data_IF_721820899402
#
_entry.id   IF_721820899402
#
_cell.length_a   1.000
_cell.length_b   1.000
_cell.length_c   1.000
_cell.angle_alpha   90.00
_cell.angle_beta   90.00
_cell.angle_gamma   90.00
#
_symmetry.space_group_name_H-M   'P 1'
#
loop_
_entity.id
_entity.type
_entity.pdbx_description
1 polymer ?
#
# COMPACT_ATOMS: atom_id res chain seq x y z
N UNK A 1 -9.42 16.36 14.57
CA UNK A 1 -8.25 17.06 12.87
C UNK A 1 -9.61 17.61 12.23
N UNK A 2 -9.17 18.66 11.60
CA UNK A 2 -10.06 19.07 10.67
C UNK A 2 -10.11 18.17 9.80
N UNK A 3 -11.01 18.24 8.46
CA UNK A 3 -11.43 17.62 7.20
C UNK A 3 -11.17 18.42 6.58
N UNK A 4 -10.20 18.01 5.34
CA UNK A 4 -9.76 18.62 4.58
C UNK A 4 -10.19 18.14 2.76
N UNK A 5 -10.34 18.54 2.06
CA UNK A 5 -10.34 18.34 0.56
C UNK A 5 -9.10 18.64 -0.79
N UNK A 6 -8.68 17.86 -0.92
CA UNK A 6 -7.27 18.41 -1.81
C UNK A 6 -8.15 17.96 -3.11
N UNK A 7 -7.84 18.62 -4.77
CA UNK A 7 -7.55 18.09 -5.95
C UNK A 7 -7.18 17.84 -6.43
N UNK A 8 -6.42 16.58 -7.57
CA UNK A 8 -5.46 16.53 -7.92
C UNK A 8 -5.65 15.98 -8.83
N UNK A 9 -4.55 16.68 -10.03
CA UNK A 9 -4.60 17.28 -11.63
C UNK A 9 -3.81 16.44 -12.08
N UNK A 10 -3.47 15.79 -12.96
CA UNK A 10 -2.46 15.66 -14.71
C UNK A 10 -3.35 15.44 -15.65
N UNK A 11 -1.76 16.49 -16.41
CA UNK A 11 -1.87 15.71 -18.05
C UNK A 11 -0.92 16.06 -18.43
N UNK A 12 0.40 15.55 -18.28
CA UNK A 12 1.59 14.75 -18.95
C UNK A 12 2.27 13.26 -18.38
N UNK A 13 2.17 12.93 -19.14
CA UNK A 13 2.73 11.15 -19.06
C UNK A 13 2.28 10.36 -18.78
N UNK A 14 2.45 9.71 -18.19
CA UNK A 14 1.79 8.52 -17.53
C UNK A 14 0.90 8.94 -15.83
N UNK A 15 -0.07 10.18 -16.46
CA UNK A 15 -1.68 10.41 -15.44
C UNK A 15 -1.73 9.46 -14.42
N UNK A 16 -2.17 8.07 -14.90
CA UNK A 16 -2.69 7.38 -13.69
C UNK A 16 -1.73 7.03 -12.84
N UNK A 17 -0.74 6.52 -13.10
CA UNK A 17 0.80 6.45 -12.01
C UNK A 17 1.11 7.69 -11.28
N UNK A 18 1.05 8.23 -11.99
CA UNK A 18 1.39 9.90 -11.32
C UNK A 18 0.54 10.18 -10.13
N UNK A 19 -1.24 10.24 -10.56
CA UNK A 19 -2.21 10.73 -9.91
C UNK A 19 -2.07 9.40 -8.42
N UNK A 20 -1.69 8.28 -8.79
CA UNK A 20 -1.91 7.13 -7.84
C UNK A 20 -0.86 6.60 -6.93
N UNK A 21 0.52 7.65 -7.19
CA UNK A 21 1.48 7.74 -6.49
C UNK A 21 1.76 9.09 -5.55
N UNK A 22 1.05 10.12 -6.46
CA UNK A 22 0.50 10.77 -5.78
C UNK A 22 -0.27 10.91 -4.09
N UNK A 23 -1.49 9.91 -4.18
CA UNK A 23 -1.82 9.88 -3.28
C UNK A 23 -1.17 8.72 -2.23
N UNK A 24 -0.17 8.00 -2.86
CA UNK A 24 0.36 7.13 -2.02
C UNK A 24 1.45 8.37 -1.40
N UNK A 25 1.55 8.94 -1.59
CA UNK A 25 2.12 9.97 -1.04
C UNK A 25 1.62 10.54 0.24
N UNK A 26 0.57 11.34 -0.34
CA UNK A 26 -0.02 11.84 0.78
C UNK A 26 -0.33 10.96 2.18
N UNK A 27 -0.89 10.12 1.69
CA UNK A 27 -0.67 9.09 2.57
C UNK A 27 0.11 8.21 3.36
N UNK A 28 1.31 8.33 2.88
CA UNK A 28 2.88 8.37 3.64
C UNK A 28 2.91 9.80 4.67
N UNK A 29 2.75 10.94 4.31
CA UNK A 29 3.27 11.97 4.69
C UNK A 29 2.27 11.44 6.56
N UNK A 30 3.36 11.96 7.81
CA UNK A 30 2.85 12.30 8.62
C UNK A 30 2.40 13.53 9.13
N UNK A 31 0.77 13.22 10.27
CA UNK A 31 0.31 14.30 10.52
C UNK A 31 -0.82 14.40 9.39
N UNK A 32 -0.69 13.56 8.32
CA UNK A 32 -1.94 13.63 7.74
C UNK A 32 -2.31 12.35 7.21
N UNK A 33 -3.85 12.16 7.78
CA UNK A 33 -4.73 10.77 7.10
C UNK A 33 -5.08 10.78 5.91
N UNK A 34 -5.43 10.37 5.13
CA UNK A 34 -6.00 10.59 3.84
C UNK A 34 -7.15 9.51 4.06
N UNK A 35 -8.51 9.29 4.43
CA UNK A 35 -9.54 9.00 4.95
C UNK A 35 -10.41 8.61 3.56
N UNK A 36 -10.54 9.09 2.54
CA UNK A 36 -11.09 9.03 1.38
C UNK A 36 -10.27 9.48 0.24
N UNK A 37 -10.61 8.58 -1.01
CA UNK A 37 -10.12 9.13 -2.38
C UNK A 37 -11.25 8.65 -3.37
N UNK A 38 -11.67 9.13 -4.40
CA UNK A 38 -12.43 9.43 -5.05
C UNK A 38 -11.98 8.72 -6.35
N UNK A 39 -12.99 7.81 -7.16
CA UNK A 39 -12.37 7.10 -8.56
C UNK A 39 -11.56 8.54 -9.75
N UNK A 40 -10.42 8.28 -9.95
CA UNK A 40 -9.87 8.75 -11.22
C UNK A 40 -11.20 9.17 -12.26
N UNK A 41 -11.06 10.43 -12.83
CA UNK A 41 -11.76 10.53 -13.58
C UNK A 41 -11.14 11.92 -14.71
N UNK A 42 -11.42 11.27 -15.97
CA UNK A 42 -11.11 12.13 -17.67
C UNK A 42 -11.88 13.12 -18.10
N UNK A 43 -11.25 14.40 -18.09
CA UNK A 43 -11.61 15.17 -18.79
C UNK A 43 -11.11 16.39 -19.65
N UNK A 44 -11.53 17.11 -20.18
CA UNK A 44 -11.27 17.88 -21.63
C UNK A 44 -10.37 18.61 -20.45
N UNK A 45 -9.28 19.57 -21.44
CA UNK A 45 -8.53 21.07 -20.98
C UNK A 45 -9.44 21.80 -20.57
N UNK A 46 -9.45 22.75 -19.75
CA UNK A 46 -10.41 23.92 -19.33
C UNK A 46 -9.52 25.01 -19.26
N UNK A 47 -9.70 25.81 -20.79
CA UNK A 47 -8.86 27.55 -20.25
C UNK A 47 -7.36 26.96 -20.39
N UNK A 48 -6.51 25.94 -21.29
CA UNK A 48 -5.46 25.50 -21.41
C UNK A 48 -5.08 25.48 -22.79
N UNK A 49 -3.41 26.03 -23.14
CA UNK A 49 -2.88 25.85 -24.67
C UNK A 49 -3.68 25.49 -25.74
N UNK A 50 -4.35 25.89 -26.56
CA UNK A 50 -4.16 24.47 -27.84
C UNK A 50 -3.21 23.38 -27.96
N UNK A 51 -3.85 22.33 -27.94
CA UNK A 51 -3.34 21.09 -27.99
C UNK A 51 -2.74 20.06 -26.67
N UNK A 52 -3.44 21.26 -25.52
CA UNK A 52 -3.12 20.60 -24.09
C UNK A 52 -4.02 19.12 -24.14
N UNK A 53 -3.63 18.20 -23.35
CA UNK A 53 -3.95 16.92 -23.64
C UNK A 53 -4.84 16.50 -22.76
N UNK A 54 -5.81 15.47 -22.79
CA UNK A 54 -6.77 15.44 -21.65
C UNK A 54 -6.20 15.46 -20.29
N UNK A 55 -6.69 16.05 -19.48
CA UNK A 55 -6.85 15.63 -17.71
C UNK A 55 -6.77 14.37 -17.00
N UNK A 56 -6.45 13.98 -15.99
CA UNK A 56 -7.13 13.05 -14.99
C UNK A 56 -7.61 13.85 -13.70
N UNK A 57 -8.15 13.71 -12.84
CA UNK A 57 -8.42 14.45 -11.92
C UNK A 57 -9.07 13.42 -10.84
N UNK A 58 -9.08 13.94 -9.76
CA UNK A 58 -9.42 13.35 -8.42
C UNK A 58 -9.76 14.22 -7.32
N UNK A 59 -10.07 13.83 -6.36
CA UNK A 59 -10.21 14.67 -4.86
C UNK A 59 -9.86 13.57 -4.02
N UNK A 60 -9.06 13.87 -2.77
CA UNK A 60 -9.04 13.13 -0.99
C UNK A 60 -9.39 13.68 -0.28
N UNK A 61 -9.73 13.28 0.72
CA UNK A 61 -10.54 13.90 2.14
C UNK A 61 -9.28 13.15 2.57
N UNK A 62 -8.23 14.79 3.51
CA UNK A 62 -7.42 14.55 4.48
C UNK A 62 -8.09 14.80 5.83
N UNK A 63 -7.30 14.43 6.85
CA UNK A 63 -7.24 15.27 8.37
C UNK A 63 -5.91 15.15 8.64
N UNK A 64 -6.11 16.47 9.13
CA UNK A 64 -4.83 16.68 9.66
C UNK A 64 -4.83 17.96 10.71
N UNK A 65 -3.42 18.24 11.27
CA UNK A 65 -3.28 19.29 12.45
C UNK A 65 -2.47 19.93 12.06
N UNK A 66 -1.97 19.91 10.65
CA UNK A 66 -1.38 21.08 10.11
C UNK A 66 -2.32 22.49 9.85
N UNK A 67 -1.75 23.35 10.07
CA UNK A 67 -2.46 24.85 9.64
C UNK A 67 -2.81 25.01 7.98
N UNK A 68 -3.63 25.57 7.47
CA UNK A 68 -3.85 25.63 6.24
C UNK A 68 -2.43 26.13 5.49
N UNK A 69 -2.12 26.81 5.90
CA UNK A 69 -1.14 27.80 4.88
C UNK A 69 0.43 26.42 4.97
N UNK A 70 0.54 25.50 6.22
CA UNK A 70 1.43 24.14 6.41
C UNK A 70 0.81 23.36 5.59
N UNK A 71 -0.33 23.05 5.52
CA UNK A 71 -1.24 22.03 4.25
C UNK A 71 -0.27 22.57 3.01
N UNK A 72 -1.19 23.86 2.50
CA UNK A 72 -0.83 24.35 1.12
C UNK A 72 0.94 23.99 1.21
N UNK A 73 2.10 24.41 1.97
CA UNK A 73 3.29 24.29 1.92
C UNK A 73 4.21 22.63 1.32
N UNK A 74 2.72 21.76 2.30
CA UNK A 74 3.14 20.10 1.47
C UNK A 74 2.57 19.72 0.40
N UNK A 75 1.85 20.54 0.13
CA UNK A 75 1.27 20.02 -1.41
C UNK A 75 2.11 20.87 -2.07
N UNK A 76 2.56 22.14 -2.13
CA UNK A 76 3.20 22.32 -3.28
C UNK A 76 4.85 21.85 -2.67
N UNK A 77 5.12 21.00 -1.92
CA UNK A 77 6.64 20.47 -2.06
C UNK A 77 6.15 19.34 -2.98
N UNK A 78 5.16 18.32 -2.61
CA UNK A 78 4.84 16.86 -3.20
C UNK A 78 4.80 17.79 -4.85
N UNK A 79 4.46 18.63 -5.59
CA UNK A 79 4.07 18.70 -6.75
C UNK A 79 5.79 18.63 -7.22
N UNK A 80 6.73 19.60 -6.67
CA UNK A 80 8.00 19.77 -7.09
C UNK A 80 8.30 17.86 -6.87
N UNK A 81 8.26 17.45 -6.07
CA UNK A 81 9.06 16.00 -6.06
C UNK A 81 8.45 15.16 -7.27
N UNK A 82 7.15 15.54 -7.72
CA UNK A 82 6.49 14.75 -8.88
C UNK A 82 6.76 15.48 -10.51
N UNK A 83 8.17 16.65 -10.16
CA UNK A 83 8.82 17.44 -11.20
C UNK A 83 7.88 18.53 -12.23
N UNK A 84 7.19 19.03 -11.19
CA UNK A 84 5.84 19.94 -11.79
C UNK A 84 6.87 21.69 -11.72
N UNK A 85 7.49 21.86 -13.03
CA UNK A 85 8.12 23.19 -12.90
C UNK A 85 6.76 24.44 -13.66
N UNK A 86 6.81 25.23 -12.37
CA UNK A 86 5.77 26.68 -12.95
C UNK A 86 6.68 27.49 -13.83
N UNK A 87 5.96 27.79 -15.20
CA UNK A 87 5.85 28.54 -16.28
C UNK A 87 4.61 29.19 -16.35
N UNK A 88 4.13 29.54 -17.35
CA UNK A 88 3.22 30.02 -17.64
C UNK A 88 1.43 29.79 -16.64
N UNK A 89 0.33 30.35 -16.23
CA UNK A 89 -0.78 30.21 -16.08
C UNK A 89 -1.35 28.69 -17.02
N UNK A 90 -1.95 27.76 -16.64
CA UNK A 90 -2.49 26.96 -17.03
C UNK A 90 -1.54 26.24 -17.74
N UNK A 91 -0.47 26.04 -17.74
CA UNK A 91 0.30 25.22 -18.43
C UNK A 91 0.31 23.86 -18.31
N UNK A 92 0.64 22.78 -19.39
CA UNK A 92 0.51 21.36 -18.56
C UNK A 92 1.39 21.19 -17.79
N UNK A 93 0.99 20.35 -16.90
CA UNK A 93 2.11 19.85 -16.03
C UNK A 93 1.62 18.24 -15.30
N UNK A 94 3.03 17.82 -14.62
CA UNK A 94 2.81 16.67 -14.14
C UNK A 94 1.93 16.29 -13.19
N UNK A 95 2.03 17.36 -11.88
CA UNK A 95 1.19 17.15 -10.97
C UNK A 95 0.23 18.58 -10.32
N UNK A 96 -0.59 18.98 -10.10
CA UNK A 96 -1.12 19.96 -9.55
C UNK A 96 -2.35 19.29 -8.18
N UNK A 97 -1.89 19.90 -7.25
CA UNK A 97 -2.47 19.69 -6.08
C UNK A 97 -3.50 20.84 -5.40
N UNK A 98 -4.87 21.26 -5.74
CA UNK A 98 -5.62 22.49 -5.27
C UNK A 98 -6.14 21.84 -3.69
N UNK A 99 -5.71 23.10 -2.79
CA UNK A 99 -6.72 23.05 -1.70
C UNK A 99 -8.05 23.55 -1.21
N UNK A 100 -8.97 22.56 -1.82
CA UNK A 100 -10.57 23.13 -1.70
C UNK A 100 -11.31 23.47 -0.58
N UNK A 101 -11.01 22.52 0.34
CA UNK A 101 -11.91 23.07 1.36
C UNK A 101 -10.66 22.89 2.53
N UNK A 102 -11.26 23.52 3.64
CA UNK A 102 -10.10 23.22 4.94
C UNK A 102 -11.29 23.27 6.36
N UNK A 103 -12.16 22.44 6.52
CA UNK A 103 -13.00 22.66 7.51
C UNK A 103 -13.64 23.64 7.09
N UNK A 104 -14.62 24.08 8.07
CA UNK A 104 -15.14 25.68 7.24
C UNK A 104 -14.68 26.82 7.46
N UNK A 105 -13.49 26.68 7.33
CA UNK A 105 -12.78 28.18 7.74
C UNK A 105 -12.67 28.87 6.20
N UNK A 106 -12.40 30.22 6.17
CA UNK A 106 -12.83 30.87 4.78
C UNK A 106 -11.24 32.23 5.16
N UNK A 107 -10.28 31.95 4.43
CA UNK A 107 -9.15 32.43 4.33
C UNK A 107 -9.14 32.72 2.52
N UNK A 108 -8.94 34.44 2.66
CA UNK A 108 -8.90 35.17 1.68
C UNK A 108 -7.41 36.19 1.63
N UNK A 109 -5.84 35.43 1.57
CA UNK A 109 -4.76 36.46 1.47
C UNK A 109 -4.24 36.26 -0.01
N UNK A 110 -3.15 36.55 -0.09
CA UNK A 110 -2.49 36.84 -1.63
C UNK A 110 -2.01 35.41 -1.70
N UNK A 111 -1.27 34.56 -0.87
CA UNK A 111 -0.89 33.43 -0.99
C UNK A 111 -2.23 32.13 -0.89
N UNK A 112 -2.95 32.54 -0.28
CA UNK A 112 -4.17 31.40 0.07
C UNK A 112 -5.32 31.86 -0.18
N UNK A 113 -6.43 31.06 -0.62
CA UNK A 113 -7.95 31.57 -0.41
C UNK A 113 -7.93 30.03 -0.25
N UNK A 114 -9.27 29.35 0.41
CA UNK A 114 -10.08 28.74 0.89
C UNK A 114 -11.59 29.18 1.66
N UNK A 115 -12.42 28.24 0.44
CA UNK A 115 -12.36 28.00 -0.29
C UNK A 115 -11.94 27.87 -1.79
N UNK A 116 -11.55 27.19 -2.35
CA UNK A 116 -10.76 27.22 -3.59
C UNK A 116 -11.80 28.17 -4.89
N UNK A 117 -11.01 29.85 -5.09
CA UNK A 117 -12.32 30.64 -5.38
C UNK A 117 -13.30 30.03 -6.99
N UNK A 118 -12.49 29.41 -7.47
CA UNK A 118 -13.33 28.52 -8.43
C UNK A 118 -13.86 27.28 -8.53
N UNK A 119 -13.63 26.53 -7.58
CA UNK A 119 -14.16 25.07 -6.98
C UNK A 119 -15.29 25.06 -7.85
N UNK A 120 -16.73 25.83 -7.13
CA UNK A 120 -17.48 26.17 -7.85
C UNK A 120 -18.04 25.87 -9.29
N UNK A 121 -16.96 26.39 -10.18
CA UNK A 121 -17.53 26.39 -11.54
C UNK A 121 -16.60 24.96 -12.20
N UNK A 122 -15.98 24.26 -11.27
CA UNK A 122 -15.06 23.11 -12.21
C UNK A 122 -15.97 21.84 -11.67
N UNK A 123 -16.69 21.43 -12.62
CA UNK A 123 -16.96 20.15 -13.26
C UNK A 123 -15.94 18.88 -12.16
N UNK A 124 -14.66 18.82 -12.68
CA UNK A 124 -13.29 18.21 -12.78
C UNK A 124 -13.22 18.08 -10.94
N UNK A 125 -13.65 19.56 -10.18
CA UNK A 125 -13.59 19.10 -8.81
C UNK A 125 -14.79 18.92 -7.99
N UNK A 126 -16.07 19.14 -8.42
CA UNK A 126 -17.20 19.14 -7.95
C UNK A 126 -17.80 17.79 -7.71
N UNK A 127 -17.73 16.51 -9.26
CA UNK A 127 -17.74 15.79 -9.66
C UNK A 127 -17.25 15.03 -8.50
N UNK A 128 -15.97 14.68 -8.65
CA UNK A 128 -14.46 13.83 -7.57
C UNK A 128 -15.44 14.38 -6.18
N UNK A 129 -15.53 14.99 -5.54
CA UNK A 129 -15.77 15.45 -4.51
C UNK A 129 -17.07 15.31 -3.70
N UNK A 130 -18.44 15.21 -4.70
CA UNK A 130 -19.59 14.48 -4.34
C UNK A 130 -19.65 13.05 -4.25
N UNK A 131 -18.40 12.41 -5.23
CA UNK A 131 -18.61 11.05 -4.79
C UNK A 131 -18.27 10.76 -3.73
N UNK A 132 -17.33 11.02 -3.22
CA UNK A 132 -16.49 10.70 -1.10
C UNK A 132 -16.77 12.05 -0.34
N UNK A 133 -17.45 12.54 -0.80
CA UNK A 133 -18.64 14.30 0.19
C UNK A 133 -19.26 14.65 -0.21
N UNK A 134 -20.73 14.10 0.05
CA UNK A 134 -22.18 14.46 -1.46
C UNK A 134 -22.51 15.58 -0.28
N UNK A 135 -22.18 15.47 0.84
CA UNK A 135 -22.82 16.32 1.96
C UNK A 135 -21.73 17.36 2.98
N UNK A 136 -20.35 17.92 2.30
CA UNK A 136 -19.93 18.60 2.49
C UNK A 136 -20.14 20.11 1.63
N UNK A 137 -20.48 20.95 2.98
CA UNK A 137 -20.87 21.88 2.98
C UNK A 137 -19.68 23.38 2.22
N UNK A 138 -20.12 24.05 0.63
CA UNK A 138 -18.99 25.36 0.81
C UNK A 138 -19.40 26.30 2.20
N UNK A 139 -18.65 26.57 2.91
CA UNK A 139 -18.22 27.60 3.78
C UNK A 139 -19.10 29.42 3.47
N UNK A 140 -18.79 29.56 2.19
CA UNK A 140 -19.51 30.66 1.91
C UNK A 140 -20.72 30.51 1.04
N UNK A 141 -20.98 29.60 -0.42
CA UNK A 141 -22.04 29.47 -0.72
C UNK A 141 -23.15 28.66 -0.03
N UNK A 142 -22.76 27.72 0.91
CA UNK A 142 -23.89 27.16 2.17
C UNK A 142 -24.50 26.15 1.34
N UNK A 143 -24.19 25.49 0.16
CA UNK A 143 -24.94 24.84 -0.53
C UNK A 143 -23.76 23.49 -0.47
N UNK A 144 -23.98 22.26 -0.43
CA UNK A 144 -23.47 20.68 -0.12
C UNK A 144 -23.34 20.39 -1.36
N UNK A 145 -21.38 19.93 -1.85
CA UNK A 145 -21.01 19.46 -2.84
C UNK A 145 -21.85 18.60 -3.75
N UNK A 146 -22.76 18.08 -3.69
CA UNK A 146 -23.83 17.35 -4.61
C UNK A 146 -24.73 18.61 -5.28
N UNK A 147 -25.09 19.33 -4.59
CA UNK A 147 -26.00 20.70 -5.26
C UNK A 147 -25.43 21.03 -5.93
N UNK A 148 -24.17 21.25 -5.33
CA UNK A 148 -23.35 22.33 -6.26
C UNK A 148 -22.77 21.37 -8.13
N UNK A 149 -22.83 20.53 -7.70
CA UNK A 149 -22.18 19.08 -8.59
C UNK A 149 -23.12 19.18 -9.75
N UNK A 150 -24.50 19.08 -8.88
CA UNK A 150 -26.04 19.21 -10.04
C UNK A 150 -25.86 20.10 -11.16
N UNK A 151 -25.78 21.54 -10.22
CA UNK A 151 -26.07 22.58 -11.07
C UNK A 151 -24.95 23.03 -12.14
N UNK A 152 -23.45 22.07 -12.06
CA UNK A 152 -22.85 22.61 -12.87
C UNK A 152 -23.60 21.15 -14.67
N UNK A 153 -23.47 21.69 -15.81
CA UNK A 153 -23.10 21.18 -16.90
C UNK A 153 -22.30 20.00 -16.70
N UNK A 154 -22.62 19.07 -16.72
CA UNK A 154 -21.32 17.94 -17.11
C UNK A 154 -20.76 17.81 -18.52
N UNK A 155 -20.18 18.99 -18.54
CA UNK A 155 -19.10 18.41 -19.78
C UNK A 155 -18.29 17.55 -18.91
N UNK A 156 -18.78 16.48 -19.99
CA UNK A 156 -17.35 14.75 -20.27
C UNK A 156 -16.62 15.23 -18.99
N UNK A 157 -17.09 14.82 -17.73
CA UNK A 157 -16.93 13.83 -16.38
C UNK A 157 -16.81 12.63 -16.62
N UNK A 158 -15.78 11.52 -16.98
CA UNK A 158 -16.15 10.18 -16.82
C UNK A 158 -15.05 9.61 -16.69
N UNK A 159 -15.82 8.37 -15.43
CA UNK A 159 -15.00 7.78 -14.70
C UNK A 159 -13.60 7.05 -15.69
N UNK A 160 -12.36 7.22 -15.55
CA UNK A 160 -11.55 7.05 -16.38
C UNK A 160 -10.88 5.80 -16.05
N UNK A 161 -11.50 4.79 -17.42
CA UNK A 161 -10.64 3.53 -17.27
C UNK A 161 -9.37 3.39 -16.70
N UNK A 162 -9.70 2.58 -15.48
CA UNK A 162 -8.32 1.63 -14.60
C UNK A 162 -7.68 1.27 -15.71
N UNK A 163 -6.34 2.21 -16.24
CA UNK A 163 -5.20 1.30 -17.11
C UNK A 163 -5.68 -0.45 -17.08
N UNK A 164 -5.38 -1.20 -17.74
CA UNK A 164 -5.69 -2.88 -18.07
C UNK A 164 -4.78 -2.92 -16.55
N UNK A 165 -4.96 -3.48 -15.43
CA UNK A 165 -3.90 -3.84 -14.37
C UNK A 165 -3.70 -5.16 -15.65
N UNK A 166 -2.02 -5.07 -15.96
CA UNK A 166 -1.12 -6.35 -16.29
C UNK A 166 -1.49 -7.29 -15.82
N UNK A 167 -2.54 -8.34 -16.24
CA UNK A 167 -2.79 -9.32 -15.59
C UNK A 167 -2.64 -9.84 -15.44
N UNK A 168 -0.74 -9.78 -14.65
CA UNK A 168 0.23 -10.18 -14.42
C UNK A 168 0.40 -11.57 -13.83
N UNK A 169 -0.67 -11.84 -13.02
CA UNK A 169 -0.79 -13.59 -12.46
C UNK A 169 -2.03 -13.65 -12.93
N UNK A 170 -2.68 -13.28 -14.19
CA UNK A 170 -3.70 -14.18 -14.61
C UNK A 170 -3.44 -15.68 -14.46
N UNK A 171 -4.82 -16.16 -13.74
CA UNK A 171 -4.70 -17.57 -13.74
C UNK A 171 -3.60 -18.51 -12.87
N UNK A 172 -2.84 -17.76 -12.07
CA UNK A 172 -1.95 -18.12 -10.74
C UNK A 172 -3.30 -18.51 -10.19
N UNK A 173 -2.51 -19.49 -9.15
CA UNK A 173 -3.40 -19.91 -8.02
C UNK A 173 -2.53 -19.58 -6.39
N UNK A 174 -2.87 -18.53 -5.36
CA UNK A 174 -2.10 -18.00 -4.74
C UNK A 174 -2.75 -18.20 -2.92
N UNK A 175 -1.57 -18.94 -2.13
CA UNK A 175 -1.75 -18.99 -1.16
C UNK A 175 -1.03 -17.61 -0.13
N UNK A 176 -1.79 -16.59 0.31
CA UNK A 176 -1.37 -15.77 1.62
C UNK A 176 -1.90 -15.88 2.37
N UNK A 177 -0.46 -16.66 3.76
CA UNK A 177 -0.86 -15.87 4.70
C UNK A 177 -0.45 -14.93 5.34
N UNK A 178 -1.84 -14.67 7.19
CA UNK A 178 -1.45 -12.98 7.42
C UNK A 178 -1.98 -12.26 6.70
N UNK A 179 -3.48 -12.69 5.81
CA UNK A 179 -3.77 -12.07 4.77
C UNK A 179 -5.46 -11.04 5.01
N UNK A 180 -5.30 -11.17 6.52
CA UNK A 180 -6.34 -10.28 7.10
C UNK A 180 -6.23 -9.13 7.10
N UNK A 181 -5.18 -8.61 7.37
CA UNK A 181 -5.05 -7.00 7.70
C UNK A 181 -3.22 -7.01 7.01
N UNK A 182 -2.73 -5.88 7.16
CA UNK A 182 -1.53 -4.68 7.16
C UNK A 182 -1.05 -5.72 5.43
N UNK A 183 0.57 -5.45 5.57
CA UNK A 183 1.35 -6.48 4.79
C UNK A 183 0.56 -7.64 3.42
N UNK A 184 0.05 -8.59 4.63
CA UNK A 184 -0.53 -9.67 3.63
C UNK A 184 -1.64 -9.20 3.17
N UNK A 185 -3.02 -8.71 3.48
CA UNK A 185 -3.97 -8.03 3.28
C UNK A 185 -3.77 -7.17 1.45
N UNK A 186 -2.73 -6.57 2.15
CA UNK A 186 -2.68 -5.99 0.50
C UNK A 186 -1.69 -6.45 -0.81
N UNK A 187 -1.31 -7.61 -0.03
CA UNK A 187 -0.24 -8.75 -1.26
C UNK A 187 -1.04 -9.24 -1.91
N UNK A 188 -2.38 -9.93 -0.73
CA UNK A 188 -3.51 -10.87 -1.15
C UNK A 188 -4.26 -9.84 -2.77
N UNK A 189 -4.77 -8.76 -2.25
CA UNK A 189 -5.71 -7.61 -2.94
C UNK A 189 -4.42 -7.18 -4.25
N UNK A 190 -3.37 -6.87 -3.68
CA UNK A 190 -2.46 -6.58 -5.33
C UNK A 190 -3.08 -8.07 -6.60
N UNK A 191 -2.22 -9.21 -5.85
CA UNK A 191 -2.72 -10.58 -6.38
C UNK A 191 -4.01 -10.98 -7.24
N UNK A 192 -4.76 -10.71 -6.37
CA UNK A 192 -6.25 -10.79 -7.11
C UNK A 192 -6.93 -9.45 -7.99
N UNK A 193 -5.97 -8.54 -7.99
CA UNK A 193 -6.22 -7.34 -8.96
C UNK A 193 -5.30 -7.52 -10.15
N UNK A 194 -4.82 -8.36 -9.80
CA UNK A 194 -3.81 -8.75 -10.93
C UNK A 194 -3.99 -9.88 -11.75
N UNK A 195 -5.05 -11.06 -11.34
CA UNK A 195 -6.04 -12.03 -12.00
C UNK A 195 -5.37 -13.30 -10.93
N UNK A 196 -4.66 -13.12 -10.14
CA UNK A 196 -4.83 -14.27 -9.47
C UNK A 196 -5.89 -14.78 -8.97
N UNK A 197 -6.17 -16.04 -8.29
CA UNK A 197 -6.81 -16.83 -7.48
C UNK A 197 -6.27 -16.87 -5.87
N UNK A 198 -6.95 -16.10 -5.44
CA UNK A 198 -5.97 -16.06 -4.01
C UNK A 198 -6.74 -16.80 -2.51
N UNK A 199 -6.20 -17.55 -2.03
CA UNK A 199 -6.79 -17.93 -1.07
C UNK A 199 -5.96 -16.75 0.20
N UNK A 200 -7.08 -16.78 1.09
CA UNK A 200 -6.84 -15.69 2.43
C UNK A 200 -6.24 -16.62 3.52
N UNK A 201 -5.55 -16.21 4.31
CA UNK A 201 -5.40 -16.64 5.62
C UNK A 201 -5.00 -16.26 7.05
N UNK A 202 -5.97 -16.39 8.10
CA UNK A 202 -6.05 -16.27 9.19
C UNK A 202 -6.19 -16.67 10.32
N UNK A 203 -5.91 -16.57 11.82
CA UNK A 203 -6.79 -16.96 13.08
C UNK A 203 -7.79 -16.96 12.88
N UNK A 204 -8.56 -15.93 12.65
CA UNK A 204 -9.99 -15.57 12.51
C UNK A 204 -10.52 -14.75 10.99
N UNK A 205 -11.77 -15.09 10.44
CA UNK A 205 -12.39 -14.29 9.33
C UNK A 205 -12.59 -13.20 9.60
N UNK A 206 -11.94 -12.20 9.08
CA UNK A 206 -12.27 -10.60 9.60
C UNK A 206 -12.91 -10.11 8.62
N UNK A 207 -14.03 -9.23 8.21
CA UNK A 207 -14.70 -8.89 7.17
C UNK A 207 -14.86 -9.34 6.03
N UNK A 208 -15.34 -8.92 4.68
CA UNK A 208 -15.28 -9.71 3.80
C UNK A 208 -14.27 -10.29 3.16
N UNK A 209 -13.57 -11.54 3.53
CA UNK A 209 -12.72 -12.04 3.45
C UNK A 209 -12.78 -12.96 2.10
N UNK A 210 -14.10 -12.41 1.23
CA UNK A 210 -13.77 -13.56 -0.19
C UNK A 210 -14.21 -14.86 0.20
N UNK A 211 -14.88 -15.54 -0.69
CA UNK A 211 -14.98 -16.84 -0.49
C UNK A 211 -14.35 -17.77 -0.12
N UNK A 212 -12.89 -17.45 -0.64
CA UNK A 212 -11.53 -18.43 -0.73
C UNK A 212 -10.65 -18.10 0.79
N UNK A 213 -10.87 -18.69 2.01
CA UNK A 213 -10.97 -18.28 3.12
C UNK A 213 -10.58 -19.72 4.38
N UNK A 214 -9.03 -19.86 4.29
CA UNK A 214 -8.72 -20.73 5.51
C UNK A 214 -8.40 -20.22 6.50
N UNK A 215 -9.05 -20.74 7.86
CA UNK A 215 -8.90 -20.58 9.29
C UNK A 215 -7.87 -21.71 9.78
N UNK A 216 -6.65 -20.53 10.60
CA UNK A 216 -5.45 -21.74 10.81
C UNK A 216 -4.78 -21.23 12.09
N UNK A 217 -4.05 -21.53 12.93
CA UNK A 217 -3.15 -21.06 14.17
C UNK A 217 -2.25 -21.44 13.63
N UNK A 218 -0.96 -20.96 12.87
CA UNK A 218 0.47 -20.92 12.79
C UNK A 218 1.08 -21.64 13.90
N UNK A 219 0.87 -22.00 15.47
CA UNK A 219 1.56 -22.01 16.23
C UNK A 219 1.33 -23.80 16.14
N UNK A 220 0.09 -24.22 15.93
CA UNK A 220 -0.22 -25.18 15.65
C UNK A 220 0.29 -25.94 14.48
N UNK A 221 1.17 -26.89 14.79
CA UNK A 221 2.01 -27.87 13.73
C UNK A 221 0.98 -29.02 12.68
N UNK A 222 -0.17 -29.30 13.45
CA UNK A 222 -0.85 -29.44 12.62
C UNK A 222 -1.81 -28.81 11.35
N UNK A 223 -2.42 -27.78 11.94
CA UNK A 223 -3.02 -26.91 11.28
C UNK A 223 -2.04 -25.99 9.95
N UNK A 224 -0.87 -25.73 10.84
CA UNK A 224 -0.09 -25.33 9.23
C UNK A 224 0.02 -26.82 8.43
N UNK A 225 0.36 -27.70 8.82
CA UNK A 225 0.75 -29.13 7.55
C UNK A 225 -0.82 -29.11 6.81
N UNK A 226 -2.24 -28.81 7.73
CA UNK A 226 -3.88 -29.15 6.99
C UNK A 226 -3.75 -27.79 5.92
N UNK A 227 -3.45 -26.43 6.35
CA UNK A 227 -3.51 -24.97 5.56
C UNK A 227 -2.92 -25.77 4.47
N UNK A 228 -1.74 -26.20 4.20
CA UNK A 228 -1.10 -26.14 2.95
C UNK A 228 -1.99 -27.36 1.96
N UNK A 229 -2.05 -28.50 2.43
CA UNK A 229 -2.66 -29.32 1.79
C UNK A 229 -4.44 -28.66 1.55
N UNK A 230 -5.11 -28.34 2.36
CA UNK A 230 -6.54 -27.75 1.78
C UNK A 230 -6.62 -26.49 0.94
N UNK A 231 -5.26 -25.65 0.92
CA UNK A 231 -5.09 -24.38 -0.20
C UNK A 231 -4.82 -25.16 -0.76
N UNK A 232 -3.70 -26.05 -1.20
CA UNK A 232 -3.82 -27.20 -2.59
C UNK A 232 -5.12 -27.73 -3.19
N UNK A 233 -5.64 -28.29 -2.71
CA UNK A 233 -7.17 -29.25 -2.95
C UNK A 233 -7.80 -27.97 -3.61
N UNK A 234 -8.43 -27.39 -2.38
CA UNK A 234 -9.33 -25.80 -2.75
C UNK A 234 -9.35 -25.48 -4.38
N UNK A 235 -7.85 -25.06 -4.54
CA UNK A 235 -7.34 -24.72 -6.17
C UNK A 235 -7.24 -25.76 -7.13
N UNK A 236 -7.02 -27.25 -6.57
CA UNK A 236 -6.37 -27.87 -7.51
C UNK A 236 -4.81 -27.83 -8.07
N UNK A 237 -4.33 -26.94 -6.91
CA UNK A 237 -2.66 -26.77 -6.72
C UNK A 237 -2.05 -24.98 -6.53
N UNK A 238 -1.00 -25.03 -6.44
CA UNK A 238 -0.87 -23.72 -5.93
C UNK A 238 0.46 -23.25 -7.20
N UNK A 239 0.70 -21.97 -7.38
CA UNK A 239 1.63 -21.05 -8.38
C UNK A 239 2.45 -20.75 -7.73
N UNK A 240 1.75 -20.15 -6.85
CA UNK A 240 2.36 -18.93 -5.52
C UNK A 240 1.94 -19.15 -3.87
N UNK A 241 2.76 -19.65 -3.07
CA UNK A 241 3.07 -19.10 -1.88
C UNK A 241 3.87 -17.95 -1.04
N UNK A 242 2.73 -17.52 -0.22
CA UNK A 242 3.70 -15.94 0.04
C UNK A 242 3.66 -16.32 1.78
N UNK A 243 4.74 -16.81 2.34
CA UNK A 243 4.32 -17.08 3.99
C UNK A 243 4.66 -15.56 4.47
N UNK A 244 4.08 -14.63 4.60
CA UNK A 244 3.57 -13.28 5.32
C UNK A 244 3.52 -13.24 7.09
N UNK A 245 2.55 -13.90 7.50
CA UNK A 245 2.49 -14.20 8.89
C UNK A 245 3.59 -14.52 9.90
N UNK A 246 3.01 -13.12 10.49
CA UNK A 246 4.18 -13.04 11.73
C UNK A 246 3.74 -13.09 12.95
N UNK A 247 3.78 -13.18 14.20
CA UNK A 247 3.49 -13.09 15.66
C UNK A 247 3.59 -11.41 16.02
N UNK A 248 2.42 -10.76 15.74
CA UNK A 248 2.25 -9.61 16.58
C UNK A 248 2.75 -9.51 17.91
N UNK A 249 4.39 -8.81 18.29
CA UNK A 249 4.41 -9.37 20.17
C UNK A 249 4.95 -7.45 20.52
N UNK A 250 4.71 -6.96 19.87
CA UNK A 250 4.55 -5.46 20.18
C UNK A 250 3.94 -4.55 20.95
N UNK A 251 2.15 -4.96 19.96
CA UNK A 251 0.92 -4.22 20.39
C UNK A 251 0.55 -5.42 21.39
N UNK A 252 -0.96 -4.68 21.70
CA UNK A 252 -1.78 -5.22 22.75
C UNK A 252 -1.59 -6.07 23.62
N UNK A 253 -1.78 -7.23 23.93
CA UNK A 253 -1.86 -7.83 25.20
C UNK A 253 -0.17 -8.60 25.18
N UNK A 254 0.17 -8.68 23.88
CA UNK A 254 1.49 -9.57 23.56
C UNK A 254 2.67 -8.41 24.03
N UNK A 255 2.65 -7.52 23.95
CA UNK A 255 3.52 -6.03 24.27
C UNK A 255 3.91 -6.46 26.22
N UNK A 256 2.87 -7.05 26.61
CA UNK A 256 3.92 -7.17 27.66
C UNK A 256 4.18 -8.46 28.42
N UNK A 257 4.32 -9.15 27.41
CA UNK A 257 5.17 -10.79 27.07
C UNK A 257 6.37 -10.87 27.40
N UNK A 258 6.71 -12.11 28.44
CA UNK A 258 7.82 -12.15 28.58
C UNK A 258 8.61 -11.93 27.34
N UNK A 259 9.61 -11.63 27.64
CA UNK A 259 11.22 -12.19 26.45
C UNK A 259 11.19 -13.52 25.51
N UNK A 260 10.80 -14.81 26.95
CA UNK A 260 11.01 -16.23 26.48
C UNK A 260 9.51 -16.72 25.78
N UNK A 261 8.37 -15.66 26.28
CA UNK A 261 6.93 -16.09 25.67
C UNK A 261 6.83 -14.61 24.30
N UNK A 262 7.74 -14.39 23.55
CA UNK A 262 8.18 -13.34 22.61
C UNK A 262 8.32 -13.97 21.89
N UNK A 263 9.48 -14.65 22.43
CA UNK A 263 10.65 -15.51 21.66
C UNK A 263 9.54 -17.12 20.95
N UNK A 264 9.22 -17.49 21.77
CA UNK A 264 8.47 -18.49 21.49
C UNK A 264 7.14 -17.99 19.95
N UNK A 265 6.60 -17.63 20.40
CA UNK A 265 5.66 -17.11 19.60
C UNK A 265 6.34 -16.60 17.86
N UNK A 266 7.57 -15.47 18.08
CA UNK A 266 8.35 -15.32 16.91
C UNK A 266 9.02 -16.93 16.46
N UNK A 267 9.43 -17.78 16.67
CA UNK A 267 9.95 -19.22 16.71
C UNK A 267 8.54 -20.23 15.86
N UNK A 268 7.46 -20.32 16.61
CA UNK A 268 6.25 -20.65 15.83
C UNK A 268 5.37 -20.18 14.48
N UNK A 269 5.63 -18.91 15.01
CA UNK A 269 4.84 -18.31 13.85
C UNK A 269 5.66 -17.77 12.31
N UNK A 270 6.70 -17.30 12.61
CA UNK A 270 7.78 -16.60 11.80
C UNK A 270 8.48 -17.71 11.10
N UNK A 271 9.16 -18.55 11.93
CA UNK A 271 10.00 -19.49 11.55
C UNK A 271 9.29 -20.92 11.13
N UNK A 272 8.90 -21.57 12.16
CA UNK A 272 8.59 -22.54 12.18
C UNK A 272 7.34 -23.13 11.39
N UNK A 273 6.57 -21.98 10.89
CA UNK A 273 5.58 -22.60 10.09
C UNK A 273 5.83 -21.97 8.87
N UNK A 274 6.63 -21.35 8.56
CA UNK A 274 7.31 -20.65 7.43
C UNK A 274 8.01 -21.69 6.67
N UNK A 275 8.94 -22.35 7.27
CA UNK A 275 9.99 -23.39 6.95
C UNK A 275 8.78 -24.97 6.72
N UNK A 276 7.68 -25.28 7.20
CA UNK A 276 7.06 -26.31 7.00
C UNK A 276 7.02 -25.94 6.08
N UNK A 277 5.66 -24.84 5.99
CA UNK A 277 4.56 -24.79 4.40
C UNK A 277 5.60 -24.52 3.44
N UNK A 278 6.38 -23.62 3.53
CA UNK A 278 7.24 -23.66 2.29
C UNK A 278 7.81 -24.93 1.71
N UNK A 279 8.31 -25.77 2.71
CA UNK A 279 8.64 -26.87 2.13
C UNK A 279 7.52 -28.28 1.30
N UNK A 280 6.58 -27.95 2.45
CA UNK A 280 5.59 -29.01 1.74
C UNK A 280 4.66 -28.55 0.65
N UNK A 281 4.26 -27.38 0.36
CA UNK A 281 3.87 -26.41 -0.79
C UNK A 281 5.05 -26.47 -1.57
N UNK A 282 6.01 -26.34 -1.44
CA UNK A 282 7.37 -26.13 -2.58
C UNK A 282 7.53 -27.42 -3.11
N UNK A 283 7.72 -28.56 -2.54
CA UNK A 283 7.72 -29.48 -2.36
C UNK A 283 6.39 -30.43 -3.62
N UNK A 284 5.82 -29.95 -3.71
CA UNK A 284 4.41 -30.22 -4.63
C UNK A 284 5.04 -29.29 -5.75
N UNK A 285 4.80 -28.51 -5.29
CA UNK A 285 5.02 -27.58 -6.27
C UNK A 285 6.04 -27.94 -7.23
N UNK A 286 7.48 -28.19 -7.04
CA UNK A 286 8.81 -28.86 -7.73
C UNK A 286 8.13 -30.15 -8.40
N UNK A 287 7.56 -31.24 -7.82
CA UNK A 287 6.63 -32.12 -8.51
C UNK A 287 6.23 -32.05 -9.40
N UNK A 288 5.34 -31.03 -9.69
CA UNK A 288 4.27 -30.22 -10.80
C UNK A 288 5.48 -29.52 -11.91
N UNK A 289 6.44 -29.29 -11.29
CA UNK A 289 7.47 -28.78 -12.21
C UNK A 289 7.66 -27.03 -12.51
N UNK A 290 6.55 -26.65 -11.72
CA UNK A 290 6.45 -25.27 -11.51
C UNK A 290 5.75 -24.61 -10.20
N UNK A 291 7.01 -23.39 -10.05
CA UNK A 291 6.15 -22.63 -8.80
C UNK A 291 7.00 -21.39 -8.15
N UNK A 292 6.44 -20.87 -7.20
CA UNK A 292 7.36 -19.01 -6.69
C UNK A 292 6.78 -19.45 -5.26
N UNK A 293 7.83 -19.06 -4.65
CA UNK A 293 7.41 -19.41 -3.32
C UNK A 293 8.20 -17.47 -2.37
N UNK A 294 7.37 -16.90 -1.93
CA UNK A 294 7.71 -15.64 -1.48
C UNK A 294 7.81 -16.21 0.07
N UNK A 295 9.11 -15.64 0.86
CA UNK A 295 8.81 -15.62 2.58
C UNK A 295 9.20 -13.84 3.07
N UNK A 296 8.49 -13.48 4.10
CA UNK A 296 8.44 -12.11 4.05
C UNK A 296 9.78 -12.52 5.61
N UNK A 297 10.74 -11.65 5.48
CA UNK A 297 11.93 -11.26 6.03
C UNK A 297 11.45 -9.81 6.98
N UNK A 298 12.86 -9.37 7.30
CA UNK A 298 12.93 -7.97 8.05
C UNK A 298 14.19 -7.36 7.49
N UNK A 299 13.96 -6.15 7.02
CA UNK A 299 15.20 -5.21 6.15
C UNK A 299 16.71 -5.30 7.27
N UNK A 300 16.69 -4.96 8.81
CA UNK A 300 17.26 -5.24 10.02
C UNK A 300 18.04 -6.34 9.92
N UNK A 301 17.60 -7.61 9.39
CA UNK A 301 17.94 -8.66 9.98
C UNK A 301 19.19 -9.40 9.86
N UNK A 302 20.39 -8.65 9.04
CA UNK A 302 21.58 -9.10 8.91
C UNK A 302 22.00 -7.65 10.18
N UNK A 303 22.10 -6.23 10.18
CA UNK A 303 22.28 -5.63 10.60
C UNK A 303 22.02 -5.16 12.12
N UNK A 304 21.38 -6.15 12.75
CA UNK A 304 20.43 -5.72 13.86
C UNK A 304 19.74 -4.62 14.31
N UNK A 305 19.11 -4.56 15.56
CA UNK A 305 18.46 -3.57 16.20
C UNK A 305 18.51 -3.59 17.86
N UNK A 306 18.51 -2.47 18.50
CA UNK A 306 18.95 -2.79 20.09
C UNK A 306 17.52 -3.03 20.48
N UNK A 307 17.50 -3.71 21.61
CA UNK A 307 16.36 -4.16 22.85
C UNK A 307 15.72 -5.31 22.30
N UNK A 308 15.22 -5.88 23.42
CA UNK A 308 14.24 -7.58 23.30
C UNK A 308 13.53 -7.29 21.54
N UNK A 309 13.12 -6.81 21.63
CA UNK A 309 12.12 -6.92 20.22
C UNK A 309 13.12 -6.68 18.86
N UNK A 310 14.31 -6.04 18.55
CA UNK A 310 15.06 -6.24 17.82
C UNK A 310 15.83 -7.26 17.74
N UNK A 311 16.40 -7.88 18.56
CA UNK A 311 17.05 -9.53 18.93
C UNK A 311 16.42 -10.28 18.11
N UNK A 312 15.04 -10.27 19.00
CA UNK A 312 13.99 -11.19 18.48
C UNK A 312 14.09 -11.26 17.03
N UNK A 313 13.74 -10.40 16.44
CA UNK A 313 13.11 -10.92 15.06
C UNK A 313 14.21 -10.47 14.60
N UNK A 314 15.36 -9.98 14.15
CA UNK A 314 16.65 -10.62 14.11
C UNK A 314 16.99 -12.29 13.67
N UNK A 315 16.75 -12.86 15.25
CA UNK A 315 16.96 -14.01 15.16
C UNK A 315 16.06 -14.84 14.65
N UNK A 316 14.96 -14.64 14.66
CA UNK A 316 13.83 -15.28 13.46
C UNK A 316 13.73 -15.15 12.20
N UNK A 317 13.79 -13.69 12.14
CA UNK A 317 13.96 -13.52 10.55
C UNK A 317 15.14 -13.35 9.57
N UNK A 318 16.08 -13.57 10.18
CA UNK A 318 17.62 -13.81 9.85
C UNK A 318 17.42 -14.97 9.72
N UNK A 319 17.00 -16.28 10.78
CA UNK A 319 16.58 -17.33 10.07
C UNK A 319 15.86 -17.79 9.12
N UNK A 320 14.64 -17.30 8.62
CA UNK A 320 13.95 -17.33 7.41
C UNK A 320 14.65 -17.00 6.18
N UNK A 321 15.60 -15.46 6.12
CA UNK A 321 16.21 -15.25 4.91
C UNK A 321 17.48 -16.37 5.19
N UNK A 322 17.68 -16.91 5.56
CA UNK A 322 19.16 -17.74 5.20
C UNK A 322 18.34 -19.13 5.21
N UNK A 323 16.84 -19.62 5.27
CA UNK A 323 16.10 -20.46 4.66
C UNK A 323 16.19 -20.46 3.79
N UNK A 324 15.75 -19.30 3.27
CA UNK A 324 15.09 -18.61 2.05
C UNK A 324 16.24 -19.13 0.92
N UNK A 325 17.19 -18.51 1.14
CA UNK A 325 18.54 -19.18 0.34
C UNK A 325 18.77 -20.77 -0.34
N UNK A 326 18.53 -21.58 0.94
CA UNK A 326 19.07 -22.81 0.76
C UNK A 326 18.15 -23.42 0.58
N UNK A 327 16.44 -23.57 0.59
CA UNK A 327 14.92 -24.05 -0.03
C UNK A 327 15.13 -23.62 -1.49
N UNK A 328 15.68 -22.20 -2.05
CA UNK A 328 15.82 -22.10 -3.49
C UNK A 328 16.54 -23.12 -4.29
N UNK A 329 18.35 -23.17 -3.85
CA UNK A 329 18.56 -23.94 -3.75
C UNK A 329 18.15 -25.50 -4.17
N UNK A 330 17.45 -26.14 -2.97
CA UNK A 330 16.75 -27.63 -3.30
C UNK A 330 15.54 -27.19 -3.65
N UNK A 331 15.08 -26.89 -4.10
CA UNK A 331 13.62 -26.57 -5.18
C UNK A 331 13.60 -25.81 -6.67
N UNK A 332 15.05 -25.27 -7.02
CA UNK A 332 15.47 -25.05 -8.09
C UNK A 332 15.72 -26.22 -9.57
N UNK A 333 14.98 -26.45 -10.46
CA UNK A 333 15.04 -25.25 -11.25
C UNK A 333 13.50 -25.13 -11.35
N UNK A 334 12.80 -25.73 -10.65
CA UNK A 334 11.01 -25.78 -11.03
C UNK A 334 10.54 -25.05 -10.21
N UNK A 335 10.90 -24.51 -9.10
CA UNK A 335 10.16 -23.41 -7.99
C UNK A 335 11.80 -22.03 -7.72
N UNK A 336 11.15 -21.02 -7.89
CA UNK A 336 11.42 -19.86 -7.40
C UNK A 336 11.24 -19.65 -5.67
N UNK A 337 12.08 -19.64 -5.07
CA UNK A 337 11.97 -18.83 -3.69
C UNK A 337 12.77 -17.67 -3.57
N UNK A 338 12.15 -16.66 -3.14
CA UNK A 338 13.08 -15.57 -2.80
C UNK A 338 11.86 -14.42 -1.70
N UNK A 339 12.89 -13.82 -0.95
CA UNK A 339 12.40 -13.15 0.14
C UNK A 339 12.48 -11.67 -0.26
N UNK A 340 11.33 -11.60 0.67
CA UNK A 340 10.78 -10.12 0.83
C UNK A 340 11.23 -9.27 2.58
N UNK A 341 11.67 -8.53 2.29
CA UNK A 341 12.35 -7.95 3.70
C UNK A 341 11.93 -6.36 3.74
N UNK A 342 11.14 -6.56 4.41
CA UNK A 342 10.36 -4.54 4.70
C UNK A 342 11.49 -3.67 5.84
N UNK A 343 11.14 -2.84 5.88
CA UNK A 343 11.35 -1.93 6.77
C UNK A 343 10.12 -1.21 7.42
N UNK A 344 10.78 -0.28 7.72
CA UNK A 344 9.33 0.51 7.80
C UNK A 344 8.34 0.82 7.15
N UNK A 345 7.21 0.14 8.21
CA UNK A 345 5.74 -0.17 7.06
C UNK A 345 4.93 0.37 7.77
N UNK A 346 3.55 1.49 7.24
CA UNK A 346 2.78 2.19 8.26
C UNK A 346 1.24 1.37 8.01
N UNK A 347 1.67 -0.16 9.10
CA UNK A 347 0.94 -0.65 9.29
C UNK A 347 -0.11 0.04 10.60
N UNK A 348 -1.00 -0.78 11.16
CA UNK A 348 -1.97 -0.19 12.23
C UNK A 348 -0.75 0.63 13.28
N UNK A 349 0.14 -0.36 13.91
CA UNK A 349 1.09 -0.26 14.34
C UNK A 349 1.77 1.10 14.10
N UNK A 350 2.51 1.65 12.82
CA UNK A 350 2.90 2.53 12.27
C UNK A 350 1.64 3.67 12.43
N UNK A 351 0.57 3.99 12.32
CA UNK A 351 -0.56 5.20 12.37
C UNK A 351 -0.22 5.45 13.59
N UNK A 352 -0.62 4.17 15.03
CA UNK A 352 -0.87 4.76 16.61
C UNK A 352 0.76 5.29 16.96
N UNK A 353 1.99 4.61 16.35
CA UNK A 353 3.88 5.04 16.22
C UNK A 353 3.68 6.79 17.30
N UNK A 354 4.42 6.74 18.38
CA UNK A 354 4.76 7.89 18.64
C UNK A 354 5.46 8.76 18.14
N UNK A 355 5.31 10.11 18.47
CA UNK A 355 5.89 11.29 17.51
C UNK A 355 7.50 10.87 17.70
N UNK A 356 8.63 10.48 18.37
CA UNK A 356 9.68 9.69 18.64
C UNK A 356 9.61 8.61 17.24
N UNK A 357 9.69 8.23 16.88
CA UNK A 357 9.12 7.03 16.44
C UNK A 357 8.90 7.68 14.55
N UNK A 358 7.88 8.40 14.93
CA UNK A 358 7.75 9.31 13.80
C UNK A 358 8.92 9.87 12.90
N UNK A 359 9.77 10.87 13.93
CA UNK A 359 10.63 11.28 13.62
C UNK A 359 12.14 10.15 13.48
N UNK A 360 12.27 8.88 14.06
CA UNK A 360 13.42 8.10 14.31
C UNK A 360 12.79 7.76 12.46
N UNK A 361 11.88 7.04 12.17
CA UNK A 361 11.72 6.50 10.58
C UNK A 361 11.93 7.82 9.71
N UNK A 362 11.79 9.08 9.57
CA UNK A 362 12.46 10.16 8.56
C UNK A 362 13.45 9.99 8.27
N UNK A 363 14.04 9.91 9.97
CA UNK A 363 16.04 10.21 9.95
C UNK A 363 16.32 8.75 9.30
N UNK A 364 16.21 7.32 9.57
CA UNK A 364 16.65 6.60 9.10
C UNK A 364 16.73 6.08 7.99
N UNK A 365 15.46 6.41 7.40
CA UNK A 365 14.91 6.33 5.65
C UNK A 365 15.11 7.27 4.89
N UNK A 366 16.11 7.04 3.95
CA UNK A 366 16.93 8.00 2.93
C UNK A 366 15.49 8.32 2.34
N UNK A 367 14.28 7.88 1.59
CA UNK A 367 13.36 8.51 1.41
C UNK A 367 12.44 9.45 2.31
N UNK A 368 13.09 9.55 3.74
CA UNK A 368 12.01 10.55 4.86
C UNK A 368 10.48 9.86 4.59
N UNK A 369 9.92 9.18 4.34
CA UNK A 369 9.05 8.43 4.54
C UNK A 369 8.54 7.14 5.09
N UNK A 370 7.60 6.55 5.83
CA UNK A 370 7.18 5.13 5.85
C UNK A 370 6.55 4.88 4.58
N UNK A 371 6.89 3.62 4.67
CA UNK A 371 6.49 2.71 3.65
C UNK A 371 5.51 2.02 3.66
N UNK A 372 4.58 1.67 2.87
CA UNK A 372 2.98 1.59 2.84
C UNK A 372 2.88 0.10 2.41
N UNK A 373 1.91 -0.40 2.75
CA UNK A 373 2.03 -2.45 2.74
C UNK A 373 1.70 -2.54 1.10
N UNK A 374 1.52 -1.47 0.71
CA UNK A 374 1.52 -1.53 -1.09
C UNK A 374 2.82 -1.30 -1.77
N UNK A 375 3.76 -0.67 -0.88
CA UNK A 375 4.79 -1.31 -1.47
C UNK A 375 5.66 -2.25 -1.49
N UNK A 376 5.33 -3.06 0.03
CA UNK A 376 5.69 -4.31 -0.37
C UNK A 376 4.84 -5.25 -1.19
N UNK A 377 3.46 -4.86 -1.50
CA UNK A 377 2.63 -5.88 -2.09
C UNK A 377 3.07 -5.95 -3.39
N UNK A 378 3.57 -4.71 -3.71
CA UNK A 378 4.38 -4.32 -5.75
C UNK A 378 5.43 -5.06 -5.53
N UNK A 379 6.22 -5.00 -4.49
CA UNK A 379 7.87 -6.03 -4.90
C UNK A 379 7.15 -7.98 -4.79
N UNK A 380 6.16 -8.28 -3.78
CA UNK A 380 5.82 -9.21 -4.22
C UNK A 380 5.27 -9.93 -5.41
N UNK A 381 4.56 -8.89 -5.44
CA UNK A 381 3.80 -8.79 -6.83
C UNK A 381 4.74 -9.23 -8.36
N UNK A 382 5.86 -8.89 -8.16
CA UNK A 382 7.01 -8.74 -8.92
C UNK A 382 7.47 -9.60 -8.79
N UNK A 383 7.76 -10.25 -7.70
CA UNK A 383 8.86 -11.46 -7.70
C UNK A 383 7.96 -12.49 -8.17
N UNK A 384 6.27 -12.84 -7.93
CA UNK A 384 5.47 -13.52 -8.25
C UNK A 384 5.46 -14.25 -9.68
N UNK A 385 5.83 -12.75 -10.74
CA UNK A 385 5.01 -12.62 -11.92
C UNK A 385 6.59 -12.99 -12.97
N UNK A 386 6.17 -12.85 -14.08
CA UNK A 386 6.64 -13.43 -15.01
C UNK A 386 8.27 -12.61 -15.58
N UNK A 387 7.94 -11.69 -14.78
CA UNK A 387 9.28 -10.49 -15.32
C UNK A 387 10.76 -10.89 -13.77
N UNK A 388 9.96 -11.57 -13.21
CA UNK A 388 11.23 -12.20 -12.36
C UNK A 388 11.84 -13.58 -12.24
N UNK A 389 11.77 -14.15 -13.56
CA UNK A 389 11.82 -15.51 -13.56
C UNK A 389 13.14 -16.16 -14.02
N UNK A 390 13.78 -15.07 -13.44
CA UNK A 390 15.43 -15.26 -13.57
C UNK A 390 16.01 -14.97 -11.94
N UNK A 391 15.08 -14.85 -11.18
CA UNK A 391 15.10 -14.13 -9.82
C UNK A 391 15.08 -15.35 -8.56
N UNK A 392 15.99 -16.15 -8.04
CA UNK A 392 15.99 -16.95 -7.19
C UNK A 392 16.66 -16.86 -6.11
N UNK A 393 16.38 -17.05 -4.73
CA UNK A 393 17.36 -16.89 -3.94
C UNK A 393 17.93 -15.76 -2.81
N UNK A 394 17.18 -14.57 -3.24
CA UNK A 394 17.62 -13.14 -2.98
C UNK A 394 16.54 -12.83 -2.11
N UNK A 395 17.39 -12.08 -1.47
CA UNK A 395 16.42 -10.96 -0.37
C UNK A 395 16.14 -9.91 -1.09
N UNK A 396 14.69 -9.14 -1.27
CA UNK A 396 14.69 -7.77 -2.18
C UNK A 396 14.19 -7.04 -0.34
N UNK A 397 15.27 -5.52 -0.52
CA UNK A 397 14.67 -4.61 0.44
C UNK A 397 13.91 -3.76 0.36
N UNK A 398 12.64 -3.30 0.94
CA UNK A 398 11.69 -2.69 0.49
C UNK A 398 11.42 -1.67 1.45
N UNK A 399 12.22 -0.61 1.89
CA UNK A 399 12.79 -0.02 2.72
C UNK A 399 13.05 1.50 2.71
N UNK A 400 12.98 1.84 1.61
CA UNK A 400 13.33 3.44 1.76
C UNK A 400 14.65 3.90 1.56
N UNK A 401 15.68 2.72 1.47
CA UNK A 401 16.72 2.61 1.73
C UNK A 401 17.69 3.12 3.05
N UNK A 402 16.74 2.78 4.11
CA UNK A 402 17.02 2.40 5.69
C UNK A 402 18.42 2.06 6.06
N UNK A 403 18.06 0.51 5.13
CA UNK A 403 19.41 -0.49 5.49
C UNK A 403 20.50 -0.27 3.97
N UNK A 404 21.55 -0.15 4.25
CA UNK A 404 22.64 -0.26 3.20
C UNK A 404 23.15 -1.35 3.68
N UNK A 405 23.52 -2.24 2.63
CA UNK A 405 24.70 -3.18 2.97
C UNK A 405 25.87 -2.73 3.05
#
# INVERSE_FOLDING_TARGET
MPLSYIALGSNLGDRYSTLSAAVRRLRAEPGLRVVATSEFYETAPVNCPPGSGGFLNAVVAVETERDPHELLQLLLRVERQFGRVRSEPNSPRTLDLDLVFYGDIVIATPELTVPHPRMHERAFVLVPLAEIAPDAVHPVLKKAARELAAEIAREEVRVAPRPPSQQTLAGLRALVTGSTSGIGASIASEFERHGAAVIRHGRRRKGDAGERFISADLRDRAQVDQLGAEAWDMLGGLDVLVCNAGADTLTGPAAKWSFDEKLEALLDVDLKATVRLSRGVGAKMKSRGRGCVITVGWDQAETGMDGDSGELFAAAKGAVTCFTRSLAKSLAPEVRVNCVAPGWVRTAWGETASQAWQERVRSETPLCVWGLPEDVAAAALWLAGPAAQFITGQTLRVNGGAVRA
#
